data_IF_257025957795
#
_entry.id   IF_257025957795
#
_cell.length_a   1.000
_cell.length_b   1.000
_cell.length_c   1.000
_cell.angle_alpha   90.00
_cell.angle_beta   90.00
_cell.angle_gamma   90.00
#
_symmetry.space_group_name_H-M   'P 1'
#
loop_
_entity.id
_entity.type
_entity.pdbx_description
1 polymer ?
#
# COMPACT_ATOMS: atom_id res chain seq x y z
N UNK A 1 3.14 -21.63 17.95
CA UNK A 1 4.50 -21.52 16.95
C UNK A 1 5.50 -20.59 17.47
N UNK A 2 6.84 -20.51 17.52
CA UNK A 2 7.65 -19.20 18.18
C UNK A 2 7.65 -18.57 17.76
N UNK A 3 7.26 -17.06 17.92
CA UNK A 3 7.63 -15.87 17.44
C UNK A 3 8.87 -15.80 17.22
N UNK A 4 9.29 -15.30 15.87
CA UNK A 4 11.11 -15.62 15.67
C UNK A 4 11.45 -14.54 15.16
N UNK A 5 11.81 -13.34 16.71
CA UNK A 5 12.30 -12.30 16.46
C UNK A 5 13.52 -12.28 16.14
N UNK A 6 13.53 -11.29 14.32
CA UNK A 6 15.01 -10.99 14.03
C UNK A 6 15.16 -9.67 13.86
N UNK A 7 16.17 -8.99 14.64
CA UNK A 7 16.75 -7.78 15.13
C UNK A 7 18.06 -7.19 14.10
N UNK A 8 17.94 -6.73 12.94
CA UNK A 8 19.28 -6.27 12.79
C UNK A 8 19.23 -4.65 12.90
N UNK A 9 20.53 -4.13 13.62
CA UNK A 9 20.48 -2.54 12.99
C UNK A 9 20.79 -2.03 11.80
N UNK A 10 20.13 -1.63 10.96
CA UNK A 10 20.56 -0.66 9.54
C UNK A 10 20.62 1.14 10.02
N UNK A 11 21.69 1.13 8.59
CA UNK A 11 21.98 2.80 9.06
C UNK A 11 20.95 3.25 7.56
N UNK A 12 20.37 4.53 8.20
CA UNK A 12 19.43 5.05 7.68
C UNK A 12 19.84 6.17 6.45
N UNK A 13 19.99 5.65 5.26
CA UNK A 13 20.35 6.02 3.96
C UNK A 13 20.07 7.51 3.40
N UNK A 14 19.88 8.45 2.51
CA UNK A 14 19.39 9.36 2.00
C UNK A 14 18.22 9.22 1.61
N UNK A 15 17.46 10.56 1.96
CA UNK A 15 15.85 10.73 2.51
C UNK A 15 15.27 9.18 2.63
N UNK A 16 15.86 9.02 4.16
CA UNK A 16 14.76 7.97 4.67
C UNK A 16 15.22 6.31 4.39
N UNK A 17 16.07 6.22 3.00
CA UNK A 17 16.13 4.96 2.80
C UNK A 17 16.45 3.56 3.48
N UNK A 18 16.01 2.78 3.94
CA UNK A 18 16.37 1.29 4.42
C UNK A 18 16.87 0.22 3.97
N UNK A 19 17.84 -0.13 3.90
CA UNK A 19 18.05 -2.36 3.51
C UNK A 19 17.40 -3.01 4.05
N UNK A 20 16.22 -3.76 3.32
CA UNK A 20 15.82 -4.77 4.76
C UNK A 20 17.35 -6.12 4.17
N UNK A 21 17.69 -6.53 4.77
CA UNK A 21 18.88 -7.42 4.75
C UNK A 21 17.54 -8.58 4.30
N UNK A 22 18.36 -9.63 4.10
CA UNK A 22 18.25 -10.77 3.05
C UNK A 22 17.31 -11.48 3.93
N UNK A 23 17.47 -11.60 5.29
CA UNK A 23 17.14 -12.90 6.61
C UNK A 23 15.35 -12.22 6.77
N UNK A 24 15.12 -10.55 6.84
CA UNK A 24 14.12 -10.31 7.04
C UNK A 24 13.05 -10.09 5.71
N UNK A 25 13.82 -10.05 4.39
CA UNK A 25 12.90 -10.05 3.35
C UNK A 25 12.40 -11.58 3.54
N UNK A 26 13.26 -12.70 3.52
CA UNK A 26 12.70 -13.91 3.39
C UNK A 26 11.98 -13.77 4.39
N UNK A 27 11.71 -14.19 5.56
CA UNK A 27 10.98 -14.05 7.01
C UNK A 27 9.81 -13.34 6.48
N UNK A 28 9.63 -11.80 5.81
CA UNK A 28 8.58 -11.30 5.50
C UNK A 28 8.08 -11.82 4.00
N UNK A 29 8.67 -12.61 3.43
CA UNK A 29 8.31 -12.93 2.06
C UNK A 29 8.10 -12.06 0.76
N UNK A 30 9.21 -10.77 1.04
CA UNK A 30 9.51 -9.85 0.65
C UNK A 30 10.49 -10.30 -0.76
N UNK A 31 9.97 -9.50 -1.85
CA UNK A 31 10.95 -10.01 -3.39
C UNK A 31 11.51 -8.60 -4.01
N UNK A 32 12.38 -8.40 -4.97
CA UNK A 32 12.27 -7.63 -5.50
C UNK A 32 11.20 -7.05 -6.38
N UNK A 33 10.86 -6.00 -6.70
CA UNK A 33 9.71 -5.38 -7.69
C UNK A 33 8.48 -5.43 -6.48
N UNK A 34 8.14 -6.30 -5.09
CA UNK A 34 7.23 -6.37 -4.65
C UNK A 34 6.75 -4.33 -3.90
N UNK A 35 5.48 -4.12 -3.92
CA UNK A 35 4.98 -3.13 -2.98
C UNK A 35 4.84 -3.72 -2.04
N UNK A 36 4.98 -2.68 -0.74
CA UNK A 36 5.07 -2.86 0.67
C UNK A 36 3.97 -1.66 1.55
N UNK A 37 3.66 -2.43 2.39
CA UNK A 37 2.43 -1.53 3.30
C UNK A 37 3.59 -0.98 4.14
N UNK A 38 3.61 0.36 4.52
CA UNK A 38 4.09 1.17 5.49
C UNK A 38 3.10 1.78 6.51
N UNK A 39 3.30 1.43 7.69
CA UNK A 39 2.25 2.36 8.73
C UNK A 39 3.01 2.50 10.00
N UNK A 40 2.37 3.91 10.23
CA UNK A 40 3.11 4.40 11.82
C UNK A 40 2.67 3.77 12.98
N UNK A 41 2.82 2.97 13.67
CA UNK A 41 1.81 1.89 14.91
C UNK A 41 3.22 2.15 16.04
N UNK A 42 2.56 2.87 16.82
CA UNK A 42 3.36 3.33 18.31
C UNK A 42 4.62 3.69 18.43
N UNK A 43 4.87 5.05 17.36
CA UNK A 43 5.44 4.80 16.75
C UNK A 43 7.10 4.04 16.18
N UNK A 44 6.15 2.94 15.92
CA UNK A 44 6.97 2.25 15.16
C UNK A 44 6.92 2.31 13.70
N UNK A 45 7.64 2.20 12.21
CA UNK A 45 7.36 1.50 11.12
C UNK A 45 7.19 0.38 10.83
N UNK A 46 5.87 -0.05 10.92
CA UNK A 46 5.75 -1.67 10.61
C UNK A 46 5.66 -1.14 8.85
N UNK A 47 6.07 -2.63 8.66
CA UNK A 47 6.30 -2.82 6.83
C UNK A 47 6.19 -4.47 6.49
N UNK A 48 4.78 -4.32 5.93
CA UNK A 48 3.99 -5.77 5.44
C UNK A 48 4.63 -5.55 3.97
N UNK A 49 4.74 -7.29 3.26
CA UNK A 49 3.92 -7.76 2.11
C UNK A 49 2.52 -7.52 2.12
N UNK A 50 2.32 -6.89 0.58
CA UNK A 50 0.62 -7.05 0.39
C UNK A 50 0.70 -7.43 -0.88
N UNK A 51 -0.40 -8.13 -1.11
CA UNK A 51 -1.26 -8.87 -2.47
C UNK A 51 -1.22 -7.76 -3.53
N UNK A 52 -0.78 -6.92 -4.26
CA UNK A 52 -0.98 -5.56 -4.79
C UNK A 52 -1.93 -6.12 -5.66
N UNK A 53 -2.46 -7.46 -5.70
CA UNK A 53 -3.47 -7.40 -7.00
C UNK A 53 -4.62 -7.55 -6.42
N UNK A 54 -4.45 -8.22 -5.02
CA UNK A 54 -6.00 -8.38 -4.40
C UNK A 54 -6.08 -6.54 -4.26
N UNK A 55 -5.52 -5.88 -3.83
CA UNK A 55 -5.75 -4.28 -3.27
C UNK A 55 -6.08 -3.75 -4.49
N UNK A 56 -5.43 -3.86 -5.56
CA UNK A 56 -6.38 -3.72 -7.43
C UNK A 56 -7.85 -4.07 -7.48
N UNK A 57 -8.14 -5.24 -6.36
CA UNK A 57 -9.22 -5.72 -7.19
C UNK A 57 -10.45 -5.54 -5.94
N UNK A 58 -9.93 -4.79 -4.80
CA UNK A 58 -10.77 -3.81 -4.19
C UNK A 58 -11.25 -3.01 -4.34
N UNK A 59 -10.27 -2.45 -4.87
CA UNK A 59 -10.28 -0.57 -5.29
C UNK A 59 -11.46 -0.95 -7.12
N UNK A 60 -11.19 -1.94 -7.34
CA UNK A 60 -12.18 -2.06 -9.06
C UNK A 60 -13.37 -2.40 -8.27
N UNK A 61 -13.54 -3.55 -7.44
CA UNK A 61 -14.65 -3.58 -6.76
C UNK A 61 -15.63 -1.97 -6.36
N UNK A 62 -14.88 -1.38 -6.22
CA UNK A 62 -15.53 -0.24 -4.93
C UNK A 62 -15.96 0.80 -6.44
N UNK A 63 -14.92 1.22 -7.42
CA UNK A 63 -15.18 1.74 -8.69
C UNK A 63 -16.64 1.28 -9.30
N UNK A 64 -16.33 -0.15 -9.60
CA UNK A 64 -17.56 -0.53 -9.85
C UNK A 64 -19.48 -0.18 -9.41
N UNK A 65 -19.13 -0.56 -8.29
CA UNK A 65 -20.09 -0.41 -7.36
C UNK A 65 -20.74 0.52 -7.11
N UNK A 66 -19.97 2.10 -7.59
CA UNK A 66 -20.11 3.20 -7.38
C UNK A 66 -20.54 3.53 -8.74
N UNK A 67 -19.95 2.99 -9.87
CA UNK A 67 -20.41 3.62 -10.92
C UNK A 67 -21.85 2.85 -11.56
N UNK A 68 -22.24 1.88 -10.94
CA UNK A 68 -24.16 1.65 -10.90
C UNK A 68 -24.36 2.29 -10.40
N UNK A 69 -24.21 2.79 -9.25
CA UNK A 69 -25.42 4.39 -8.44
C UNK A 69 -25.04 5.47 -9.25
N UNK A 70 -24.38 5.61 -9.93
CA UNK A 70 -24.05 7.02 -10.73
C UNK A 70 -25.10 7.14 -11.77
N UNK A 71 -25.68 8.49 -11.50
CA UNK A 71 -26.76 9.34 -12.81
C UNK A 71 -26.06 9.07 -14.62
N UNK A 72 -26.66 7.86 -14.86
CA UNK A 72 -26.33 7.83 -16.45
C UNK A 72 -26.53 9.11 -17.15
N UNK A 73 -25.77 9.60 -17.84
CA UNK A 73 -25.26 10.91 -18.92
C UNK A 73 -24.87 12.10 -18.01
N UNK A 74 -24.68 12.44 -16.55
CA UNK A 74 -23.72 13.01 -15.82
C UNK A 74 -21.60 12.61 -16.02
N UNK A 75 -21.28 13.78 -16.74
CA UNK A 75 -20.14 12.90 -16.44
C UNK A 75 -19.61 13.85 -14.86
N UNK A 76 -18.74 13.20 -14.50
CA UNK A 76 -18.27 13.24 -12.96
C UNK A 76 -16.71 14.54 -13.17
N UNK A 77 -16.24 14.28 -14.19
CA UNK A 77 -15.23 15.61 -14.76
C UNK A 77 -15.81 16.78 -15.26
N UNK A 78 -17.75 16.64 -15.79
CA UNK A 78 -18.26 18.12 -16.33
C UNK A 78 -18.53 18.51 -14.80
N UNK A 79 -19.33 17.95 -14.02
CA UNK A 79 -19.58 18.43 -12.77
C UNK A 79 -18.31 18.95 -11.33
N UNK A 80 -17.44 18.35 -11.91
CA UNK A 80 -16.18 18.78 -10.78
C UNK A 80 -15.67 19.74 -11.92
N UNK A 81 -15.83 20.24 -12.75
CA UNK A 81 -14.97 21.44 -13.55
C UNK A 81 -16.27 22.90 -13.27
N UNK A 82 -17.48 22.24 -12.97
CA UNK A 82 -18.36 23.36 -12.50
C UNK A 82 -18.40 24.08 -11.42
N UNK A 83 -17.78 22.64 -10.23
CA UNK A 83 -17.81 22.85 -8.79
C UNK A 83 -16.02 24.21 -8.39
N UNK A 84 -15.44 24.17 -9.41
CA UNK A 84 -14.35 24.79 -9.23
C UNK A 84 -14.20 26.38 -9.93
N UNK A 85 -15.32 26.72 -10.45
CA UNK A 85 -15.55 28.07 -11.07
C UNK A 85 -15.97 28.68 -9.98
#
# INVERSE_FOLDING_TARGET
MKNKIVELLTRVGPKGQIVLRKELRKAAGIKEGDIVRTRLVDKKILIEAIDWEEEIRKIRRIAERISKKWPKGLSSVEVMKEERR
#
